data_IF_316924877110
#
_entry.id   IF_316924877110
#
_cell.length_a   1.000
_cell.length_b   1.000
_cell.length_c   1.000
_cell.angle_alpha   90.00
_cell.angle_beta   90.00
_cell.angle_gamma   90.00
#
_symmetry.space_group_name_H-M   'P 1'
#
loop_
_entity.id
_entity.type
_entity.pdbx_description
1 polymer ?
#
# COMPACT_ATOMS: atom_id res chain seq x y z
N UNK A 1 -30.54 32.26 45.47
CA UNK A 1 -30.29 32.44 46.95
C UNK A 1 -29.90 31.49 47.80
N UNK A 2 -28.83 31.44 47.61
CA UNK A 2 -28.28 30.27 48.66
C UNK A 2 -26.59 29.85 48.85
N UNK A 3 -25.92 30.59 49.47
CA UNK A 3 -24.79 31.13 49.54
C UNK A 3 -24.56 29.65 50.41
N UNK A 4 -23.44 28.71 50.76
CA UNK A 4 -22.73 28.95 51.56
C UNK A 4 -21.02 28.69 51.28
N UNK A 5 -20.37 29.30 51.70
CA UNK A 5 -18.41 29.25 51.45
C UNK A 5 -18.40 29.18 52.90
N UNK A 6 -17.02 29.04 53.08
CA UNK A 6 -16.12 28.88 54.41
C UNK A 6 -15.80 27.17 54.91
N UNK A 7 -14.27 26.89 54.82
CA UNK A 7 -12.56 27.04 54.41
C UNK A 7 -12.18 26.13 54.17
N UNK A 8 -10.83 26.79 53.95
CA UNK A 8 -9.90 25.67 53.77
C UNK A 8 -8.81 25.29 55.24
N UNK A 9 -7.95 24.07 54.74
CA UNK A 9 -7.12 23.60 55.19
C UNK A 9 -6.91 22.60 55.91
N UNK A 10 -6.59 21.43 55.33
CA UNK A 10 -5.06 20.43 55.98
C UNK A 10 -4.31 20.14 55.14
N UNK A 11 -3.21 20.35 54.91
CA UNK A 11 -1.94 19.67 55.67
C UNK A 11 -1.30 18.74 54.62
N UNK A 12 -0.52 19.03 54.00
CA UNK A 12 -0.14 18.19 52.78
C UNK A 12 0.46 17.14 52.95
N UNK A 13 0.97 15.96 51.89
CA UNK A 13 1.81 14.88 51.80
C UNK A 13 2.25 14.86 50.41
N UNK A 14 3.90 15.79 50.11
CA UNK A 14 4.21 15.73 48.76
C UNK A 14 4.61 14.14 48.68
N UNK A 15 3.46 13.45 47.66
CA UNK A 15 4.07 11.98 47.68
C UNK A 15 4.94 12.47 45.62
N UNK A 16 5.99 11.64 46.27
CA UNK A 16 6.87 12.05 45.33
C UNK A 16 6.75 11.83 43.45
N UNK A 17 6.82 12.17 43.30
CA UNK A 17 6.95 11.87 41.59
C UNK A 17 8.07 10.78 41.44
N UNK A 18 7.52 9.70 41.18
CA UNK A 18 8.37 8.38 40.66
C UNK A 18 8.96 8.33 39.80
N UNK A 19 10.07 8.52 39.47
CA UNK A 19 11.14 8.37 37.91
C UNK A 19 10.57 7.97 37.09
N UNK A 20 10.45 8.78 36.04
CA UNK A 20 10.00 8.18 34.29
C UNK A 20 10.43 6.53 34.14
N UNK A 21 9.57 5.86 34.59
CA UNK A 21 9.92 4.47 33.55
C UNK A 21 9.85 4.37 32.27
N UNK A 22 10.90 4.11 32.20
CA UNK A 22 11.65 4.40 30.37
C UNK A 22 10.66 3.41 29.96
N UNK A 23 9.70 3.54 29.40
CA UNK A 23 9.43 2.43 28.16
C UNK A 23 10.16 2.11 27.79
N UNK A 24 10.98 0.52 28.14
CA UNK A 24 12.28 0.12 26.93
C UNK A 24 10.81 -0.48 25.70
N UNK A 25 10.62 0.60 24.60
CA UNK A 25 10.72 0.40 23.29
C UNK A 25 11.54 -0.96 22.81
N UNK A 26 11.54 -1.66 22.98
CA UNK A 26 11.92 -3.28 22.40
C UNK A 26 11.55 -2.78 21.05
N UNK A 27 12.01 -2.55 20.35
CA UNK A 27 11.88 -2.80 18.33
C UNK A 27 11.88 -4.64 18.76
N UNK A 28 10.79 -5.17 18.56
CA UNK A 28 10.42 -6.45 18.43
C UNK A 28 10.83 -6.45 16.98
N UNK A 29 12.45 -6.95 16.26
CA UNK A 29 12.18 -7.51 14.96
C UNK A 29 10.47 -7.74 14.27
N UNK A 30 10.24 -6.98 13.91
CA UNK A 30 8.80 -7.63 12.72
C UNK A 30 9.37 -9.51 12.56
N UNK A 31 8.10 -10.28 12.67
CA UNK A 31 8.40 -11.06 12.15
C UNK A 31 8.92 -10.95 11.28
N UNK A 32 9.76 -12.14 10.49
CA UNK A 32 10.52 -12.11 9.38
C UNK A 32 9.06 -12.55 8.39
N UNK A 33 9.29 -11.58 7.39
CA UNK A 33 8.28 -11.85 6.00
C UNK A 33 8.83 -12.82 5.26
N UNK A 34 8.99 -14.53 5.65
CA UNK A 34 9.45 -14.98 4.10
C UNK A 34 8.20 -14.89 2.70
N UNK A 35 9.57 -14.11 1.84
CA UNK A 35 8.74 -13.96 0.65
C UNK A 35 8.94 -14.91 0.27
N UNK A 36 7.77 -15.59 -0.48
CA UNK A 36 7.52 -17.29 -1.07
C UNK A 36 8.15 -17.23 -2.51
N UNK A 37 8.48 -16.04 -2.77
CA UNK A 37 8.73 -15.41 -4.08
C UNK A 37 10.23 -15.43 -4.23
N UNK A 38 10.53 -15.66 -3.34
CA UNK A 38 12.34 -15.67 -3.47
C UNK A 38 13.13 -16.93 -2.90
N UNK A 39 12.35 -17.44 -2.80
CA UNK A 39 12.78 -18.29 -1.60
C UNK A 39 14.05 -18.27 -0.42
N UNK A 40 13.83 -16.98 -0.14
CA UNK A 40 14.98 -16.43 1.11
C UNK A 40 14.14 -16.74 2.79
N UNK A 41 14.98 -16.65 3.47
CA UNK A 41 14.14 -16.49 4.81
C UNK A 41 14.12 -14.65 5.05
N UNK A 42 14.87 -13.82 4.63
CA UNK A 42 14.84 -12.66 4.71
C UNK A 42 14.80 -11.87 3.09
N UNK A 43 13.83 -11.24 2.98
CA UNK A 43 14.17 -10.36 1.51
C UNK A 43 14.57 -8.94 2.17
N UNK A 44 15.00 -8.19 1.20
CA UNK A 44 15.47 -6.73 1.71
C UNK A 44 15.94 -6.32 0.02
N UNK A 45 15.65 -5.01 0.07
CA UNK A 45 15.28 -4.45 -0.88
C UNK A 45 16.69 -4.18 -1.98
N UNK A 46 16.85 -4.56 -3.32
CA UNK A 46 17.88 -4.45 -4.04
C UNK A 46 18.47 -2.75 -4.01
N UNK A 47 19.70 -2.96 -3.38
CA UNK A 47 20.14 -1.43 -3.27
C UNK A 47 20.14 -0.72 -4.94
N UNK A 48 20.56 -1.45 -5.87
CA UNK A 48 20.38 -0.92 -7.38
C UNK A 48 19.24 -0.69 -8.10
N UNK A 49 18.25 -1.02 -7.12
CA UNK A 49 16.81 -1.18 -8.27
C UNK A 49 15.75 0.41 -8.50
N UNK A 50 15.68 0.68 -9.43
CA UNK A 50 14.82 1.87 -9.56
C UNK A 50 13.13 1.11 -10.52
N UNK A 51 12.28 1.89 -9.58
CA UNK A 51 10.84 1.42 -9.81
C UNK A 51 10.55 1.78 -11.28
N UNK A 52 10.19 0.75 -11.85
CA UNK A 52 9.23 1.23 -13.31
C UNK A 52 8.27 1.04 -13.28
N UNK A 53 7.44 1.90 -14.73
CA UNK A 53 5.92 1.43 -14.68
C UNK A 53 6.05 1.45 -16.51
N UNK A 54 4.95 0.75 -16.97
CA UNK A 54 4.76 0.02 -18.21
C UNK A 54 2.91 0.76 -18.43
N UNK A 55 2.26 1.25 -17.86
CA UNK A 55 0.83 2.04 -18.14
C UNK A 55 -0.10 0.63 -18.28
N UNK A 56 -1.25 0.70 -18.75
CA UNK A 56 -2.37 -0.28 -18.64
C UNK A 56 -1.92 -1.47 -19.85
N UNK A 57 -1.47 -2.77 -19.33
CA UNK A 57 -1.28 -3.34 -19.86
C UNK A 57 -0.11 -4.42 -19.12
N UNK A 58 0.25 -5.69 -19.80
CA UNK A 58 1.17 -6.56 -19.42
C UNK A 58 2.30 -6.42 -20.41
N UNK A 59 3.97 -7.25 -19.96
CA UNK A 59 5.22 -6.85 -20.75
C UNK A 59 4.92 -7.39 -22.10
N UNK A 60 3.54 -8.24 -22.60
CA UNK A 60 3.58 -8.82 -24.29
C UNK A 60 2.49 -7.67 -24.68
N UNK A 61 1.53 -6.71 -24.02
CA UNK A 61 0.46 -6.28 -24.62
C UNK A 61 -0.06 -5.07 -23.63
N UNK A 62 0.05 -4.07 -24.39
CA UNK A 62 -0.42 -2.87 -24.57
C UNK A 62 -1.41 -2.01 -24.77
N UNK A 63 -2.67 -1.69 -24.30
CA UNK A 63 -3.57 -1.23 -24.20
C UNK A 63 -3.50 0.17 -24.84
N UNK A 64 -3.43 0.45 -26.03
CA UNK A 64 -3.29 2.25 -26.65
C UNK A 64 -4.44 3.25 -25.78
N UNK A 65 -3.86 3.98 -25.70
CA UNK A 65 -4.51 5.68 -24.87
C UNK A 65 -5.96 5.12 -25.13
N UNK A 66 -5.99 5.48 -26.33
CA UNK A 66 -7.46 5.18 -26.63
C UNK A 66 -8.49 4.51 -27.00
N UNK A 67 -8.42 3.37 -26.17
CA UNK A 67 -8.83 1.86 -25.97
C UNK A 67 -9.02 2.75 -24.05
N UNK A 68 -8.72 3.08 -23.72
CA UNK A 68 -8.88 3.35 -22.42
C UNK A 68 -9.93 4.45 -22.30
N UNK A 69 -11.38 4.36 -21.52
CA UNK A 69 -12.17 4.76 -21.21
C UNK A 69 -11.76 6.55 -20.35
N UNK A 70 -11.23 6.78 -20.14
CA UNK A 70 -10.07 7.95 -19.53
C UNK A 70 -8.73 7.70 -19.72
N UNK A 71 -7.75 9.21 -19.69
CA UNK A 71 -6.50 9.43 -19.59
C UNK A 71 -6.40 8.68 -18.64
N UNK A 72 -6.60 9.06 -17.04
CA UNK A 72 -6.56 8.78 -15.62
C UNK A 72 -6.38 7.15 -15.58
N UNK A 73 -6.51 6.46 -16.35
CA UNK A 73 -6.44 4.88 -15.88
C UNK A 73 -5.15 4.53 -15.94
N UNK A 74 -3.96 4.90 -17.36
CA UNK A 74 -2.94 4.95 -17.15
C UNK A 74 -2.21 5.66 -15.89
N UNK A 75 -2.44 6.54 -15.07
CA UNK A 75 -2.05 7.34 -14.06
C UNK A 75 -2.50 6.09 -12.63
N UNK A 76 -3.39 5.30 -12.80
CA UNK A 76 -3.80 4.23 -12.40
C UNK A 76 -2.80 3.18 -12.38
N UNK A 77 -2.56 2.69 -13.80
CA UNK A 77 -2.08 1.50 -14.03
C UNK A 77 -0.75 1.81 -13.39
N UNK A 78 0.03 3.06 -13.71
CA UNK A 78 1.24 3.25 -13.91
C UNK A 78 1.36 3.43 -11.80
N UNK A 79 0.65 3.85 -11.19
CA UNK A 79 0.70 3.65 -9.60
C UNK A 79 0.90 2.15 -9.51
N UNK A 80 -0.30 1.38 -9.46
CA UNK A 80 -0.16 -0.18 -9.07
C UNK A 80 1.22 -0.65 -9.95
N UNK A 81 1.98 -0.06 -10.82
CA UNK A 81 2.76 -1.16 -11.23
C UNK A 81 4.15 -0.48 -10.47
N UNK A 82 4.41 0.29 -9.65
CA UNK A 82 5.34 1.03 -8.91
C UNK A 82 4.71 0.68 -7.95
N UNK A 83 3.86 0.25 -7.25
CA UNK A 83 3.32 -0.41 -6.21
C UNK A 83 4.02 -1.62 -5.99
N UNK A 84 3.69 -2.53 -6.91
CA UNK A 84 4.33 -4.14 -7.30
C UNK A 84 5.47 -4.26 -7.46
N UNK A 85 6.42 -3.13 -7.99
CA UNK A 85 8.09 -2.75 -8.37
C UNK A 85 8.39 -2.32 -6.78
N UNK A 86 7.64 -2.28 -5.97
CA UNK A 86 7.91 -2.10 -4.20
C UNK A 86 8.36 -3.05 -3.58
N UNK A 87 9.72 -3.16 -3.24
CA UNK A 87 10.23 -4.59 -2.30
C UNK A 87 9.56 -4.42 -1.37
N UNK A 88 8.74 -5.85 -0.66
CA UNK A 88 8.09 -6.52 0.32
C UNK A 88 6.78 -5.47 -0.12
N UNK A 89 6.10 -5.06 -0.84
CA UNK A 89 5.25 -4.56 -1.15
C UNK A 89 4.00 -5.34 -0.54
N UNK A 90 3.01 -5.34 -0.28
CA UNK A 90 1.57 -5.75 0.36
C UNK A 90 0.35 -6.02 -1.15
N UNK A 91 0.61 -6.71 -1.79
CA UNK A 91 -0.14 -7.15 -3.26
C UNK A 91 -1.87 -6.58 -2.92
N UNK A 92 -2.09 -7.25 -2.33
CA UNK A 92 -3.52 -7.00 -1.51
C UNK A 92 -3.92 -5.60 -1.39
N UNK A 93 -2.46 -4.75 -0.56
CA UNK A 93 -2.89 -3.44 -0.93
C UNK A 93 -2.84 -2.46 -1.96
N UNK A 94 -2.05 -2.89 -2.88
CA UNK A 94 -1.42 -2.37 -4.45
C UNK A 94 -2.89 -2.94 -5.01
N UNK A 95 -3.72 -3.69 -5.17
CA UNK A 95 -4.45 -4.25 -5.70
C UNK A 95 -6.10 -3.31 -5.12
N UNK A 96 -6.27 -2.86 -3.80
CA UNK A 96 -6.69 -2.24 -3.24
C UNK A 96 -7.10 -0.72 -3.79
N UNK A 97 -5.69 -0.04 -3.67
CA UNK A 97 -5.41 1.43 -4.08
C UNK A 97 -5.99 1.65 -5.58
N UNK A 98 -5.41 0.40 -6.09
CA UNK A 98 -5.87 0.59 -7.92
C UNK A 98 -7.28 0.28 -7.93
N UNK A 99 -7.83 -0.48 -7.58
CA UNK A 99 -9.31 -0.66 -7.71
C UNK A 99 -10.50 1.00 -7.03
N UNK A 100 -9.58 1.63 -5.60
CA UNK A 100 -10.01 2.78 -5.65
C UNK A 100 -9.80 3.80 -6.81
N UNK A 101 -8.42 3.99 -7.31
CA UNK A 101 -8.02 5.00 -8.25
C UNK A 101 -9.04 4.57 -9.52
N UNK A 102 -9.34 3.51 -10.08
CA UNK A 102 -10.23 3.61 -10.74
C UNK A 102 -11.33 3.61 -10.70
N UNK A 103 -12.19 3.08 -9.68
CA UNK A 103 -13.57 3.37 -9.27
C UNK A 103 -13.28 5.25 -9.39
N UNK A 104 -12.66 5.72 -8.68
CA UNK A 104 -12.66 7.01 -8.66
C UNK A 104 -12.65 8.22 -9.45
N UNK A 105 -11.94 7.62 -10.72
CA UNK A 105 -12.17 8.38 -12.40
C UNK A 105 -13.27 8.14 -12.79
N UNK A 106 -13.91 6.83 -12.80
CA UNK A 106 -15.42 6.81 -13.47
C UNK A 106 -16.36 7.85 -12.65
N UNK A 107 -16.02 7.72 -11.55
CA UNK A 107 -17.46 8.19 -10.36
C UNK A 107 -17.25 10.11 -10.39
N UNK A 108 -15.50 10.53 -10.84
CA UNK A 108 -15.58 12.22 -10.49
C UNK A 108 -15.16 12.89 -11.85
N UNK A 109 -14.57 11.98 -12.83
CA UNK A 109 -13.84 12.60 -13.94
C UNK A 109 -14.86 12.08 -15.40
N UNK A 110 -15.39 11.44 -15.13
CA UNK A 110 -16.33 10.81 -16.27
C UNK A 110 -17.94 11.58 -15.93
N UNK A 111 -18.23 12.35 -17.02
CA UNK A 111 -19.47 13.30 -16.55
C UNK A 111 -20.63 12.80 -16.93
N UNK A 112 -21.03 12.21 -18.31
CA UNK A 112 -21.99 11.62 -19.28
C UNK A 112 -22.83 10.58 -18.32
N UNK A 113 -23.59 10.59 -17.85
CA UNK A 113 -23.74 9.11 -17.43
C UNK A 113 -24.07 7.98 -17.95
N UNK A 114 -24.29 7.87 -19.62
CA UNK A 114 -23.76 6.76 -20.48
C UNK A 114 -22.55 6.19 -20.21
N UNK A 115 -21.67 6.88 -20.42
CA UNK A 115 -20.33 7.17 -20.05
C UNK A 115 -20.11 6.80 -18.84
N UNK A 116 -19.84 7.01 -17.97
CA UNK A 116 -19.85 6.68 -16.56
C UNK A 116 -20.06 5.13 -16.12
N UNK A 117 -21.03 4.03 -16.83
CA UNK A 117 -21.33 2.89 -16.83
C UNK A 117 -20.38 2.12 -17.79
N UNK A 118 -20.05 2.57 -18.98
CA UNK A 118 -19.27 1.92 -19.57
C UNK A 118 -17.66 1.97 -18.72
N UNK A 119 -17.72 3.72 -18.75
CA UNK A 119 -16.14 3.53 -17.59
C UNK A 119 -15.93 2.26 -16.07
N UNK A 120 -17.22 2.41 -15.66
CA UNK A 120 -17.46 1.34 -14.55
C UNK A 120 -17.03 -0.18 -15.14
N UNK A 121 -17.81 -0.92 -16.10
CA UNK A 121 -17.59 -1.68 -16.58
C UNK A 121 -16.22 -2.39 -16.71
N UNK A 122 -15.68 -1.09 -17.73
CA UNK A 122 -14.23 -1.49 -18.00
C UNK A 122 -13.29 -1.68 -16.86
N UNK A 123 -13.31 -0.36 -15.97
CA UNK A 123 -12.81 -0.36 -14.48
C UNK A 123 -13.03 -2.25 -14.02
N UNK A 124 -13.92 -2.35 -13.29
CA UNK A 124 -14.29 -3.95 -12.80
C UNK A 124 -13.43 -4.99 -14.01
N UNK A 125 -13.59 -4.45 -15.03
CA UNK A 125 -12.47 -5.88 -15.90
C UNK A 125 -10.75 -5.55 -15.30
N UNK A 126 -10.30 -4.36 -15.42
CA UNK A 126 -8.83 -4.18 -14.92
C UNK A 126 -8.65 -4.93 -13.40
N UNK A 127 -9.82 -4.44 -12.35
CA UNK A 127 -9.69 -4.78 -11.21
C UNK A 127 -9.74 -6.83 -11.25
N UNK A 128 -11.18 -6.93 -11.83
CA UNK A 128 -10.86 -8.20 -11.92
C UNK A 128 -9.81 -9.19 -12.08
N UNK A 129 -8.74 -8.79 -13.47
CA UNK A 129 -8.18 -9.17 -14.04
C UNK A 129 -6.44 -8.70 -13.27
N UNK A 130 -6.67 -7.96 -12.84
CA UNK A 130 -5.42 -8.00 -11.43
C UNK A 130 -5.46 -8.48 -9.90
N UNK A 131 -6.57 -8.63 -9.73
CA UNK A 131 -6.92 -9.36 -8.55
C UNK A 131 -6.41 -11.13 -9.24
N UNK A 132 -7.15 -11.56 -10.09
CA UNK A 132 -7.24 -13.32 -10.37
C UNK A 132 -6.09 -13.29 -11.09
N UNK A 133 -5.16 -12.58 -11.74
CA UNK A 133 -4.22 -13.03 -12.69
C UNK A 133 -2.87 -12.09 -12.61
N UNK A 134 -2.84 -11.35 -11.57
CA UNK A 134 -1.60 -10.43 -10.75
C UNK A 134 -0.83 -11.09 -9.85
N UNK A 135 -1.01 -12.40 -9.70
CA UNK A 135 -0.03 -13.17 -9.02
C UNK A 135 1.53 -12.97 -9.66
N UNK A 136 1.41 -13.63 -10.70
CA UNK A 136 2.72 -13.65 -11.58
C UNK A 136 3.69 -12.57 -11.30
N UNK A 137 3.02 -11.59 -12.36
CA UNK A 137 3.81 -10.21 -12.61
C UNK A 137 4.01 -9.35 -10.87
N UNK A 138 3.29 -9.52 -10.45
CA UNK A 138 3.41 -9.36 -8.83
C UNK A 138 4.78 -9.78 -8.50
N UNK A 139 4.75 -11.32 -8.10
CA UNK A 139 6.04 -12.00 -8.21
C UNK A 139 7.18 -11.80 -9.01
N UNK A 140 6.73 -11.12 -10.08
CA UNK A 140 8.19 -11.34 -11.11
C UNK A 140 8.91 -9.98 -10.54
N UNK A 141 7.77 -8.57 -10.63
CA UNK A 141 8.27 -7.56 -9.96
C UNK A 141 8.94 -7.27 -8.74
N UNK A 142 8.46 -8.23 -7.51
CA UNK A 142 9.17 -8.63 -6.33
C UNK A 142 10.70 -9.20 -6.43
N UNK A 143 10.65 -9.91 -7.61
CA UNK A 143 12.23 -10.70 -7.79
C UNK A 143 13.23 -9.69 -8.27
N UNK A 144 12.64 -8.56 -9.37
CA UNK A 144 13.93 -7.52 -9.49
C UNK A 144 13.81 -6.48 -8.16
N UNK A 145 12.90 -6.13 -7.83
CA UNK A 145 13.21 -5.20 -6.56
C UNK A 145 13.70 -5.47 -5.24
N UNK A 146 13.60 -7.10 -4.72
CA UNK A 146 14.21 -7.82 -3.99
C UNK A 146 15.37 -8.33 -4.07
N UNK A 147 16.46 -8.58 -3.15
CA UNK A 147 17.39 -9.59 -2.84
C UNK A 147 17.56 -10.57 -1.77
N UNK A 148 18.22 -11.75 -1.49
CA UNK A 148 18.10 -12.38 -0.32
C UNK A 148 19.34 -11.29 0.61
N UNK A 149 19.81 -11.33 1.82
CA UNK A 149 20.03 -10.39 2.65
C UNK A 149 20.91 -12.28 2.88
N UNK A 150 22.52 -12.00 2.66
CA UNK A 150 23.42 -12.72 2.61
C UNK A 150 24.10 -13.44 3.61
N UNK A 151 23.51 -13.10 5.03
CA UNK A 151 23.93 -13.65 6.07
C UNK A 151 23.22 -14.72 6.76
N UNK A 152 22.01 -15.54 6.05
CA UNK A 152 21.27 -16.31 6.00
C UNK A 152 21.01 -17.16 4.58
N UNK A 153 21.77 -17.26 3.68
CA UNK A 153 21.92 -18.58 2.66
C UNK A 153 22.21 -19.21 3.48
N UNK A 154 21.57 -20.36 4.08
CA UNK A 154 21.85 -21.86 4.58
C UNK A 154 21.85 -22.86 3.38
#
# INVERSE_FOLDING_TARGET
MSSSLIPLVVLGVLLAATPSGAAQITWRRAPRVSVPVLGCDEAVPRASHKKSANGCGTEGFRLPASALPHPDFETCCNEHDLCYDTCLADKARCDSDFEQCMSHVCGTKVTKAAARESCASTANLFITMTRNLGCEPFLQSQRSACTCDSENEL
#
